data_IF_444293737855
#
_entry.id   IF_444293737855
#
_cell.length_a   1.000
_cell.length_b   1.000
_cell.length_c   1.000
_cell.angle_alpha   90.00
_cell.angle_beta   90.00
_cell.angle_gamma   90.00
#
_symmetry.space_group_name_H-M   'P 1'
#
loop_
_entity.id
_entity.type
_entity.pdbx_description
1 polymer ?
#
# COMPACT_ATOMS: atom_id res chain seq x y z
N UNK A 1 -4.38 -33.96 -23.70
CA UNK A 1 -2.61 -33.38 -24.39
C UNK A 1 -1.83 -32.60 -22.72
N UNK A 2 -1.08 -33.76 -22.40
CA UNK A 2 -0.64 -33.23 -21.10
C UNK A 2 0.45 -32.09 -21.41
N UNK A 3 -0.17 -30.88 -20.59
CA UNK A 3 0.38 -29.30 -20.17
C UNK A 3 1.54 -29.24 -20.09
N UNK A 4 2.30 -28.26 -21.02
CA UNK A 4 3.67 -27.69 -21.13
C UNK A 4 3.35 -26.91 -19.85
N UNK A 5 4.37 -27.20 -18.81
CA UNK A 5 4.82 -26.31 -17.68
C UNK A 5 5.55 -25.51 -18.18
N UNK A 6 5.34 -24.12 -18.49
CA UNK A 6 6.68 -23.31 -19.07
C UNK A 6 7.20 -23.49 -17.29
N UNK A 7 8.42 -24.26 -17.63
CA UNK A 7 9.96 -23.94 -16.89
C UNK A 7 9.85 -22.50 -17.13
N UNK A 8 10.14 -21.79 -16.38
CA UNK A 8 10.91 -20.61 -15.96
C UNK A 8 12.37 -20.84 -16.09
N UNK A 9 12.93 -21.10 -17.24
CA UNK A 9 13.85 -21.39 -17.39
C UNK A 9 14.99 -20.60 -16.40
N UNK A 10 16.10 -20.80 -15.75
CA UNK A 10 17.15 -20.45 -15.55
C UNK A 10 18.07 -19.73 -16.05
N UNK A 11 17.73 -18.52 -16.53
CA UNK A 11 17.97 -17.75 -17.10
C UNK A 11 18.55 -16.84 -16.37
N UNK A 12 19.63 -17.16 -15.55
CA UNK A 12 20.72 -16.65 -14.93
C UNK A 12 21.91 -17.28 -15.88
N UNK A 13 21.99 -16.48 -17.09
CA UNK A 13 23.36 -16.26 -17.84
C UNK A 13 23.62 -14.91 -17.12
N UNK A 14 24.67 -15.36 -16.19
CA UNK A 14 25.64 -14.20 -15.39
C UNK A 14 26.32 -12.78 -15.99
N UNK A 15 25.50 -12.09 -16.08
CA UNK A 15 24.89 -10.86 -16.03
C UNK A 15 23.86 -10.51 -15.66
N UNK A 16 22.79 -11.32 -15.59
CA UNK A 16 21.51 -10.88 -14.32
C UNK A 16 20.57 -9.90 -14.88
N UNK A 17 20.67 -9.32 -16.29
CA UNK A 17 19.75 -8.36 -16.41
C UNK A 17 19.11 -8.77 -18.07
N UNK A 18 17.39 -8.62 -17.55
CA UNK A 18 16.80 -8.60 -18.84
C UNK A 18 16.60 -7.49 -19.36
N UNK A 19 17.60 -7.31 -20.72
CA UNK A 19 17.58 -6.44 -21.36
C UNK A 19 16.36 -5.72 -22.46
N UNK A 20 15.65 -6.66 -22.83
CA UNK A 20 14.71 -5.61 -23.89
C UNK A 20 13.47 -5.89 -22.99
N UNK A 21 13.13 -4.42 -23.26
CA UNK A 21 11.99 -3.78 -22.88
C UNK A 21 10.51 -4.40 -23.47
N UNK A 22 10.35 -5.35 -24.15
CA UNK A 22 9.10 -5.63 -24.91
C UNK A 22 9.14 -7.08 -23.66
N UNK A 23 10.57 -7.55 -23.24
CA UNK A 23 9.91 -8.70 -21.90
C UNK A 23 9.22 -8.24 -20.25
N UNK A 24 10.35 -7.02 -20.13
CA UNK A 24 9.92 -6.11 -19.01
C UNK A 24 8.36 -5.72 -18.82
N UNK A 25 7.99 -5.66 -20.63
CA UNK A 25 6.79 -4.74 -20.17
C UNK A 25 5.49 -6.22 -20.16
N UNK A 26 5.71 -7.51 -20.45
CA UNK A 26 4.98 -8.62 -20.29
C UNK A 26 5.00 -8.64 -19.05
N UNK A 27 6.04 -8.99 -18.42
CA UNK A 27 6.25 -9.27 -16.93
C UNK A 27 5.21 -8.34 -16.20
N UNK A 28 5.79 -7.18 -16.27
CA UNK A 28 4.49 -6.33 -15.71
C UNK A 28 3.07 -6.72 -15.82
N UNK A 29 2.91 -6.73 -17.33
CA UNK A 29 1.22 -6.74 -17.63
C UNK A 29 0.82 -8.81 -17.22
N UNK A 30 1.53 -9.37 -17.26
CA UNK A 30 0.92 -10.80 -16.65
C UNK A 30 1.35 -11.46 -15.40
N UNK A 31 2.29 -10.61 -15.01
CA UNK A 31 2.92 -11.28 -13.86
C UNK A 31 2.72 -10.25 -12.34
N UNK A 32 3.26 -8.99 -12.91
CA UNK A 32 2.95 -7.99 -11.19
C UNK A 32 1.46 -7.51 -11.40
N UNK A 33 0.62 -7.26 -12.56
CA UNK A 33 -0.86 -6.71 -12.04
C UNK A 33 -1.88 -7.63 -12.05
N UNK A 34 -1.47 -9.12 -11.98
CA UNK A 34 -2.46 -9.98 -11.66
C UNK A 34 -2.30 -10.15 -10.30
N UNK A 35 -1.06 -10.20 -10.14
CA UNK A 35 -0.99 -10.77 -8.55
C UNK A 35 -0.76 -9.41 -7.59
N UNK A 36 -0.44 -8.19 -7.82
CA UNK A 36 -1.46 -7.35 -7.00
C UNK A 36 -2.61 -7.48 -7.09
N UNK A 37 -3.37 -7.79 -8.05
CA UNK A 37 -4.93 -7.75 -8.22
C UNK A 37 -5.25 -9.00 -6.81
N UNK A 38 -5.24 -10.10 -6.95
CA UNK A 38 -4.98 -11.21 -6.24
C UNK A 38 -4.77 -10.94 -5.13
N UNK A 39 -3.46 -10.08 -4.32
CA UNK A 39 -3.27 -9.86 -3.13
C UNK A 39 -3.89 -8.63 -2.37
N UNK A 40 -4.90 -7.94 -3.94
CA UNK A 40 -5.52 -6.92 -3.31
C UNK A 40 -7.12 -7.90 -2.60
N UNK A 41 -7.71 -8.67 -3.91
CA UNK A 41 -8.68 -9.80 -2.97
C UNK A 41 -8.57 -10.24 -1.95
N UNK A 42 -7.57 -10.77 -1.47
CA UNK A 42 -6.98 -11.44 -0.24
C UNK A 42 -7.18 -10.36 0.97
N UNK A 43 -6.53 -8.98 0.91
CA UNK A 43 -6.66 -8.14 1.99
C UNK A 43 -8.24 -7.66 2.01
N UNK A 44 -8.61 -7.75 1.54
CA UNK A 44 -10.22 -7.21 1.42
C UNK A 44 -10.88 -8.03 2.16
N UNK A 45 -10.58 -9.61 1.49
CA UNK A 45 -11.30 -10.81 1.93
C UNK A 45 -11.10 -11.04 3.30
N UNK A 46 -9.75 -10.58 3.31
CA UNK A 46 -9.03 -10.96 5.56
C UNK A 46 -9.98 -9.52 5.86
N UNK A 47 -10.04 -8.20 5.75
CA UNK A 47 -10.50 -7.27 6.19
C UNK A 47 -12.13 -7.90 6.61
N UNK A 48 -12.65 -8.04 5.72
CA UNK A 48 -14.18 -8.57 5.58
C UNK A 48 -14.38 -9.68 6.25
N UNK A 49 -13.58 -10.81 6.24
CA UNK A 49 -14.10 -11.76 7.40
C UNK A 49 -13.31 -11.97 8.51
N UNK A 50 -12.53 -10.78 9.12
CA UNK A 50 -12.08 -10.47 10.74
C UNK A 50 -13.25 -9.62 10.82
N UNK A 51 -13.66 -8.61 10.16
CA UNK A 51 -14.71 -7.90 11.13
C UNK A 51 -16.20 -8.74 10.60
N UNK A 52 -16.41 -9.52 10.12
CA UNK A 52 -17.42 -10.23 10.05
C UNK A 52 -17.60 -11.04 11.83
N UNK A 53 -16.39 -11.45 11.98
CA UNK A 53 -16.05 -11.96 13.36
C UNK A 53 -16.10 -10.99 14.47
N UNK A 54 -15.48 -9.80 14.06
CA UNK A 54 -15.90 -8.18 15.17
C UNK A 54 -17.12 -8.01 15.57
N UNK A 55 -18.22 -8.16 14.26
CA UNK A 55 -19.83 -7.70 14.17
C UNK A 55 -20.38 -8.62 15.32
N UNK A 56 -19.58 -9.97 15.65
CA UNK A 56 -20.36 -10.90 17.10
C UNK A 56 -19.35 -10.61 17.96
N UNK A 57 -18.46 -10.11 17.96
CA UNK A 57 -17.80 -9.60 19.14
C UNK A 57 -17.33 -8.18 19.45
N UNK A 58 -17.91 -7.11 20.31
CA UNK A 58 -17.90 -5.65 20.42
C UNK A 58 -16.39 -5.66 21.29
N UNK A 59 -15.51 -5.91 20.86
CA UNK A 59 -14.31 -5.69 21.88
C UNK A 59 -13.20 -5.20 20.89
N UNK A 60 -13.38 -4.26 19.87
CA UNK A 60 -12.40 -3.41 19.53
C UNK A 60 -13.07 -1.99 20.17
N UNK A 61 -12.25 -1.52 20.93
CA UNK A 61 -11.86 -0.34 21.73
C UNK A 61 -10.43 0.00 21.11
N UNK A 62 -10.67 1.60 20.76
CA UNK A 62 -9.22 2.50 20.84
C UNK A 62 -8.03 1.83 20.76
N UNK A 63 -7.78 0.87 21.93
CA UNK A 63 -7.04 0.23 21.85
C UNK A 63 -6.36 -0.53 20.13
N UNK A 64 -7.58 -1.08 19.52
CA UNK A 64 -7.31 -1.82 18.58
C UNK A 64 -6.91 -0.47 17.23
N UNK A 65 -7.34 0.45 17.14
CA UNK A 65 -7.04 1.95 16.27
C UNK A 65 -5.70 2.02 16.87
N UNK A 66 -4.95 1.89 17.84
CA UNK A 66 -3.37 2.09 18.30
C UNK A 66 -2.43 0.56 17.87
N UNK A 67 -3.72 -0.18 18.09
CA UNK A 67 -2.25 -1.17 17.66
C UNK A 67 -2.54 -1.78 15.62
N UNK A 68 -3.34 -0.98 14.78
CA UNK A 68 -2.99 -0.72 13.86
C UNK A 68 -2.27 0.18 13.20
N UNK A 69 -2.00 1.16 14.34
CA UNK A 69 -1.07 2.29 13.51
C UNK A 69 0.15 1.58 14.21
N UNK A 70 0.26 1.00 15.14
CA UNK A 70 1.72 0.25 15.38
C UNK A 70 2.25 -0.67 14.05
N UNK A 71 0.98 -1.66 14.04
CA UNK A 71 1.45 -2.99 12.67
C UNK A 71 1.34 -2.05 11.75
N UNK A 72 1.11 -0.80 11.02
CA UNK A 72 1.21 0.40 10.49
C UNK A 72 2.84 0.58 10.02
N UNK A 73 3.42 1.00 10.99
CA UNK A 73 4.87 1.17 11.50
C UNK A 73 5.69 -0.29 11.32
N UNK A 74 5.42 -1.45 12.05
CA UNK A 74 5.98 -2.53 11.58
C UNK A 74 6.15 -2.88 10.04
N UNK A 75 4.83 -2.27 9.21
CA UNK A 75 4.85 -3.57 8.27
C UNK A 75 5.73 -2.17 7.47
N UNK A 76 5.57 -1.09 7.67
CA UNK A 76 6.34 0.25 6.93
C UNK A 76 7.91 -0.47 6.95
N UNK A 77 8.05 -0.84 8.25
CA UNK A 77 9.75 -1.20 8.68
C UNK A 77 10.14 -2.32 8.11
N UNK A 78 8.94 -3.40 8.09
CA UNK A 78 9.08 -4.38 7.51
C UNK A 78 9.57 -4.25 5.59
N UNK A 79 9.09 -3.38 5.04
CA UNK A 79 8.85 -2.89 3.61
C UNK A 79 10.22 -2.33 3.42
N UNK A 80 10.58 -1.64 4.27
CA UNK A 80 12.55 -0.86 4.46
C UNK A 80 13.51 -2.09 4.49
N UNK A 81 13.14 -2.93 5.50
CA UNK A 81 13.90 -3.75 5.58
C UNK A 81 14.16 -5.21 4.48
N UNK A 82 12.74 -5.21 4.43
CA UNK A 82 13.06 -6.01 3.12
C UNK A 82 13.21 -5.45 1.70
N UNK A 83 13.42 -4.24 1.37
CA UNK A 83 14.14 -3.39 0.71
C UNK A 83 15.40 -3.17 0.34
N UNK A 84 15.79 -3.37 1.82
CA UNK A 84 17.49 -2.92 2.02
C UNK A 84 18.20 -4.51 1.67
N UNK A 85 17.21 -5.15 2.12
CA UNK A 85 18.35 -6.77 1.65
C UNK A 85 18.17 -7.40 0.41
N UNK A 86 18.05 -6.69 -0.67
CA UNK A 86 18.58 -6.88 -1.91
C UNK A 86 18.48 -8.34 -2.30
N UNK A 87 18.20 -9.14 -1.87
CA UNK A 87 18.42 -10.85 -2.19
C UNK A 87 17.07 -11.24 -2.47
N UNK A 88 17.41 -11.79 -3.97
CA UNK A 88 16.69 -12.46 -4.32
C UNK A 88 15.36 -13.34 -4.18
N UNK A 89 14.21 -13.42 -4.47
CA UNK A 89 12.92 -14.00 -4.38
C UNK A 89 11.97 -13.99 -3.34
N UNK A 90 11.57 -12.83 -2.98
CA UNK A 90 10.54 -13.01 -1.98
C UNK A 90 9.33 -14.34 -2.65
N UNK A 91 9.38 -15.39 -1.86
CA UNK A 91 8.74 -16.67 -2.74
C UNK A 91 7.23 -15.50 -2.75
N UNK A 92 6.29 -16.31 -3.97
CA UNK A 92 5.01 -15.67 -3.97
C UNK A 92 4.15 -16.08 -2.67
N UNK A 93 4.21 -16.65 -2.15
CA UNK A 93 3.72 -17.43 -0.65
C UNK A 93 3.92 -16.28 0.38
N UNK A 94 5.09 -15.72 0.53
CA UNK A 94 5.15 -14.87 1.29
C UNK A 94 4.46 -13.22 1.11
N UNK A 95 4.38 -13.09 -0.16
CA UNK A 95 3.72 -11.95 -0.70
C UNK A 95 2.40 -11.94 -0.33
N UNK A 96 1.83 -13.05 -0.73
CA UNK A 96 0.56 -12.95 -0.44
C UNK A 96 -0.34 -13.44 1.48
N UNK A 97 0.93 -14.06 2.19
CA UNK A 97 0.45 -13.68 3.82
C UNK A 97 1.12 -12.43 3.89
N UNK A 98 1.89 -11.38 3.27
CA UNK A 98 1.93 -10.21 4.02
C UNK A 98 0.89 -9.45 3.47
N UNK A 99 -0.03 -9.99 2.23
CA UNK A 99 -1.33 -9.47 1.80
C UNK A 99 -2.38 -9.67 3.24
N UNK A 100 -2.37 -11.01 3.55
CA UNK A 100 -3.52 -11.43 4.39
C UNK A 100 -3.00 -10.66 5.94
N UNK A 101 -1.80 -10.77 6.24
CA UNK A 101 -1.82 -9.96 7.30
C UNK A 101 -1.78 -8.62 7.36
N UNK A 102 -1.94 -7.75 6.46
CA UNK A 102 -1.91 -6.77 5.87
C UNK A 102 -3.70 -6.55 6.18
N UNK A 103 -4.16 -6.97 5.39
CA UNK A 103 -5.73 -7.10 6.16
C UNK A 103 -5.90 -7.70 7.20
N UNK A 104 -5.72 -8.05 8.25
CA UNK A 104 -5.63 -8.33 9.53
C UNK A 104 -5.67 -7.49 10.18
N UNK A 105 -4.08 -6.75 9.71
CA UNK A 105 -3.87 -5.42 10.77
C UNK A 105 -4.95 -4.08 10.48
N UNK A 106 -5.34 -4.21 9.35
CA UNK A 106 -6.11 -2.87 9.01
C UNK A 106 -7.83 -3.64 8.68
N UNK A 107 -8.24 -4.54 9.16
CA UNK A 107 -9.50 -4.33 9.37
C UNK A 107 -9.79 -4.07 10.65
N UNK A 108 -9.43 -3.78 11.65
CA UNK A 108 -10.03 -2.65 12.66
C UNK A 108 -10.88 -1.38 12.39
N UNK A 109 -9.58 -0.66 11.47
CA UNK A 109 -10.27 0.74 10.68
C UNK A 109 -11.26 0.30 10.11
N UNK A 110 -11.81 -0.46 8.79
CA UNK A 110 -13.03 -0.55 9.09
C UNK A 110 -14.50 -0.62 9.76
N UNK A 111 -14.16 -1.39 10.92
CA UNK A 111 -14.46 -1.73 12.25
C UNK A 111 -15.16 -0.31 13.13
N UNK A 112 -13.86 0.76 13.06
CA UNK A 112 -13.65 1.62 13.59
C UNK A 112 -14.94 2.69 12.51
N UNK A 113 -15.22 3.09 11.36
CA UNK A 113 -15.79 3.40 10.26
C UNK A 113 -17.43 3.01 10.94
N UNK A 114 -17.70 1.72 10.79
CA UNK A 114 -18.51 1.01 11.38
C UNK A 114 -18.91 1.52 12.87
N UNK A 115 -18.68 1.58 13.80
CA UNK A 115 -18.79 2.19 14.87
C UNK A 115 -19.57 3.75 14.94
N UNK A 116 -18.88 4.32 13.76
CA UNK A 116 -18.94 6.25 13.80
C UNK A 116 -20.20 6.13 12.82
N UNK A 117 -20.25 5.73 11.95
CA UNK A 117 -21.70 5.84 11.12
C UNK A 117 -22.56 5.08 11.55
N UNK A 118 -22.62 3.80 12.10
CA UNK A 118 -24.00 2.93 12.87
C UNK A 118 -24.71 2.33 11.26
N UNK A 119 -23.89 3.06 10.20
CA UNK A 119 -24.16 1.84 9.13
C UNK A 119 -23.38 0.98 8.34
N UNK A 120 -23.39 0.06 8.32
CA UNK A 120 -23.09 -1.01 7.31
C UNK A 120 -23.15 -0.56 5.71
N UNK A 121 -24.26 -0.26 5.50
CA UNK A 121 -24.18 -0.18 4.07
C UNK A 121 -23.90 0.93 3.66
N UNK A 122 -23.76 2.36 4.76
CA UNK A 122 -23.00 3.28 4.13
C UNK A 122 -21.29 2.74 4.14
N UNK A 123 -20.95 2.20 5.05
CA UNK A 123 -18.93 2.10 5.36
C UNK A 123 -18.65 1.32 4.02
N UNK A 124 -19.52 0.24 3.61
CA UNK A 124 -19.22 -0.51 2.63
C UNK A 124 -18.94 0.12 1.27
N UNK A 125 -19.85 0.64 0.94
CA UNK A 125 -20.21 2.41 0.14
C UNK A 125 -18.56 2.72 -0.03
N UNK A 126 -19.11 3.86 1.46
CA UNK A 126 -17.14 4.78 1.53
C UNK A 126 -16.07 4.26 1.65
N UNK A 127 -16.21 3.14 1.79
CA UNK A 127 -14.86 1.49 1.63
C UNK A 127 -14.31 1.55 -0.06
N UNK A 128 -15.34 1.18 -0.84
CA UNK A 128 -15.52 0.86 -1.95
C UNK A 128 -15.26 1.86 -2.76
N UNK A 129 -15.24 3.00 -2.69
CA UNK A 129 -15.32 4.89 -2.76
C UNK A 129 -13.94 4.70 -2.61
N UNK A 130 -13.37 4.61 -1.72
CA UNK A 130 -11.33 4.47 -1.62
C UNK A 130 -10.97 3.49 -2.28
N UNK A 131 -11.34 2.33 -2.48
CA UNK A 131 -10.70 1.35 -3.35
C UNK A 131 -10.76 1.74 -4.76
N UNK A 132 -12.01 2.35 -5.49
CA UNK A 132 -11.71 3.23 -6.34
C UNK A 132 -10.73 4.12 -6.66
N UNK A 133 -11.20 5.23 -5.29
CA UNK A 133 -9.92 6.29 -5.50
C UNK A 133 -8.68 6.14 -5.30
N UNK A 134 -8.54 4.93 -4.74
CA UNK A 134 -6.82 4.68 -4.72
C UNK A 134 -6.38 3.90 -5.81
N UNK A 135 -6.92 3.11 -6.32
CA UNK A 135 -6.83 2.49 -8.06
C UNK A 135 -6.82 3.94 -9.02
N UNK A 136 -7.39 4.64 -9.12
CA UNK A 136 -7.53 6.21 -9.81
C UNK A 136 -6.14 6.75 -9.26
N UNK A 137 -6.18 7.00 -7.97
CA UNK A 137 -4.51 7.50 -8.17
C UNK A 137 -3.29 6.83 -8.41
N UNK A 138 -3.21 5.34 -8.26
CA UNK A 138 -2.04 4.39 -8.85
C UNK A 138 -1.73 4.40 -10.36
N UNK A 139 -3.16 4.44 -10.96
CA UNK A 139 -3.12 4.03 -12.44
C UNK A 139 -2.53 5.67 -12.88
N UNK A 140 -3.25 6.78 -12.29
CA UNK A 140 -2.64 8.19 -12.87
C UNK A 140 -0.89 8.08 -12.76
N UNK A 141 -0.28 7.97 -11.10
CA UNK A 141 0.44 8.34 -10.90
C UNK A 141 1.63 6.91 -12.22
N UNK A 142 0.87 6.19 -12.48
CA UNK A 142 1.23 4.89 -13.55
C UNK A 142 1.52 5.95 -15.14
N UNK A 143 0.51 6.83 -14.92
CA UNK A 143 0.62 7.16 -16.88
C UNK A 143 1.57 8.11 -16.85
N UNK A 144 1.83 8.91 -15.77
CA UNK A 144 2.68 10.15 -15.40
C UNK A 144 4.08 9.99 -15.67
N UNK A 145 4.23 8.66 -15.06
CA UNK A 145 6.01 7.91 -14.60
C UNK A 145 5.70 7.12 -16.01
N UNK A 146 5.01 6.60 -16.90
CA UNK A 146 5.34 6.22 -18.45
C UNK A 146 5.74 7.49 -18.87
N UNK A 147 4.79 8.60 -19.43
CA UNK A 147 4.99 9.46 -20.17
C UNK A 147 6.22 10.41 -19.98
N UNK A 148 6.86 10.44 -18.72
CA UNK A 148 7.64 11.94 -18.26
C UNK A 148 8.96 10.81 -17.85
N UNK A 149 9.25 10.23 -18.95
CA UNK A 149 10.90 9.49 -18.64
C UNK A 149 11.79 10.04 -18.38
N UNK A 150 12.21 11.38 -19.10
CA UNK A 150 13.17 12.33 -18.13
C UNK A 150 13.27 12.82 -17.14
N UNK A 151 11.83 13.22 -16.30
CA UNK A 151 12.46 13.83 -15.18
C UNK A 151 11.90 12.84 -14.07
N UNK A 152 11.82 11.23 -14.20
CA UNK A 152 11.59 10.62 -12.92
C UNK A 152 12.54 9.78 -13.61
N UNK A 153 14.07 9.96 -13.59
CA UNK A 153 15.01 9.14 -13.88
C UNK A 153 15.51 9.02 -12.38
N UNK A 154 15.72 7.40 -11.41
CA UNK A 154 16.04 7.26 -10.33
C UNK A 154 17.60 8.46 -9.97
N UNK A 155 18.59 8.56 -10.78
CA UNK A 155 19.52 9.12 -10.76
C UNK A 155 19.18 10.59 -10.79
N UNK A 156 18.10 11.12 -10.69
CA UNK A 156 17.75 12.61 -11.05
C UNK A 156 18.10 13.23 -9.73
N UNK A 157 18.39 14.37 -9.13
CA UNK A 157 18.54 15.04 -7.88
C UNK A 157 16.94 15.07 -7.26
N UNK A 158 15.88 15.04 -8.11
CA UNK A 158 14.60 15.09 -7.50
C UNK A 158 14.39 14.09 -6.71
N UNK A 159 14.34 13.03 -7.04
CA UNK A 159 14.45 11.88 -6.42
C UNK A 159 14.69 11.95 -5.17
N UNK A 160 16.25 11.84 -5.09
CA UNK A 160 16.44 12.04 -3.57
C UNK A 160 15.85 13.51 -2.85
N UNK A 161 15.77 14.16 -3.48
CA UNK A 161 14.98 15.41 -2.48
C UNK A 161 13.68 15.23 -2.37
N UNK A 162 13.18 14.08 -3.00
CA UNK A 162 11.78 13.91 -2.82
C UNK A 162 11.69 12.96 -1.71
N UNK A 163 12.89 11.59 -0.94
CA UNK A 163 12.90 10.79 -0.25
C UNK A 163 13.19 12.31 1.35
N UNK A 164 14.09 13.01 0.89
CA UNK A 164 14.33 14.12 2.23
C UNK A 164 12.99 15.33 2.40
N UNK A 165 12.09 15.25 1.68
CA UNK A 165 10.40 15.81 1.95
C UNK A 165 10.14 14.77 2.36
N UNK A 166 9.93 14.01 2.31
CA UNK A 166 8.96 12.46 2.68
C UNK A 166 9.64 12.22 4.27
N UNK A 167 10.81 12.22 4.71
CA UNK A 167 11.13 12.31 6.22
C UNK A 167 10.92 13.24 6.84
N UNK A 168 11.07 14.46 6.12
CA UNK A 168 11.08 15.83 7.18
C UNK A 168 8.92 15.90 7.11
N UNK A 169 8.48 15.71 6.34
CA UNK A 169 6.92 15.59 6.55
C UNK A 169 6.45 14.92 7.55
N UNK A 170 7.45 12.90 7.35
CA UNK A 170 7.44 12.01 8.49
C UNK A 170 7.61 12.60 9.93
N UNK A 171 8.49 13.15 10.10
CA UNK A 171 9.23 13.91 11.65
C UNK A 171 8.25 15.28 11.55
N UNK A 172 7.58 16.08 10.80
CA UNK A 172 6.59 17.05 11.51
C UNK A 172 5.30 16.02 11.80
N UNK A 173 5.08 15.58 10.84
CA UNK A 173 3.97 14.54 11.17
C UNK A 173 3.92 13.94 12.53
N UNK A 174 5.30 13.38 12.96
CA UNK A 174 5.39 12.78 14.41
C UNK A 174 4.93 13.56 15.61
N UNK A 175 5.69 14.82 15.48
CA UNK A 175 5.56 16.30 16.30
C UNK A 175 4.08 16.62 16.46
N UNK A 176 3.38 16.66 15.47
CA UNK A 176 1.94 16.97 15.13
C UNK A 176 0.93 16.02 15.68
N UNK A 177 1.38 14.50 15.18
CA UNK A 177 0.96 13.53 16.26
C UNK A 177 1.13 13.67 17.93
N UNK A 178 2.33 13.90 18.31
CA UNK A 178 2.63 14.21 19.84
C UNK A 178 1.31 15.42 20.67
N UNK A 179 1.61 16.40 19.76
CA UNK A 179 0.61 17.50 19.84
C UNK A 179 -0.77 17.81 20.27
N UNK A 180 -1.19 16.85 19.22
CA UNK A 180 -2.64 16.50 19.05
C UNK A 180 -3.62 15.37 19.85
N UNK A 181 -2.02 14.12 20.50
CA UNK A 181 -2.56 13.48 21.72
C UNK A 181 -2.58 14.33 22.93
N UNK A 182 -1.58 15.23 22.88
CA UNK A 182 -1.85 16.01 24.24
C UNK A 182 -3.17 17.16 24.38
N UNK A 183 -3.92 17.60 23.13
CA UNK A 183 -5.11 18.21 22.88
C UNK A 183 -6.01 17.67 22.79
N UNK A 184 -5.98 16.69 22.72
CA UNK A 184 -7.59 15.35 23.59
C UNK A 184 -8.23 15.85 22.14
N UNK A 185 -7.76 16.22 20.51
CA UNK A 185 -8.70 16.35 19.64
C UNK A 185 -8.47 14.99 18.65
N UNK A 186 -8.95 14.31 18.97
CA UNK A 186 -8.62 12.93 18.63
C UNK A 186 -9.14 12.76 17.20
N UNK A 187 -10.48 13.09 16.79
CA UNK A 187 -10.85 13.26 15.59
C UNK A 187 -10.07 14.17 13.81
N UNK A 188 -10.02 14.82 14.48
CA UNK A 188 -8.78 16.14 13.63
C UNK A 188 -7.73 15.49 13.39
N UNK A 189 -6.65 14.71 14.53
CA UNK A 189 -5.56 14.02 14.11
C UNK A 189 -5.42 12.96 13.38
N UNK A 190 -6.74 12.06 13.26
CA UNK A 190 -7.20 10.98 12.57
C UNK A 190 -7.64 11.84 10.98
N UNK A 191 -7.93 13.18 10.85
CA UNK A 191 -7.98 13.28 9.29
C UNK A 191 -6.88 14.19 8.77
N UNK A 192 -5.89 14.68 9.75
CA UNK A 192 -4.75 15.45 9.19
C UNK A 192 -3.66 14.43 9.20
N UNK A 193 -3.58 13.22 9.65
CA UNK A 193 -2.64 11.97 9.76
C UNK A 193 -2.98 11.19 8.58
N UNK A 194 -4.23 11.54 8.31
CA UNK A 194 -4.67 10.49 6.96
C UNK A 194 -4.55 11.03 5.88
N UNK A 195 -4.96 12.14 5.66
CA UNK A 195 -4.32 13.63 4.62
C UNK A 195 -2.93 13.14 4.51
N UNK A 196 -2.06 13.56 5.17
CA UNK A 196 -0.13 13.26 4.78
C UNK A 196 0.11 11.99 4.64
N UNK A 197 -0.66 11.07 5.24
CA UNK A 197 -0.31 9.66 5.10
C UNK A 197 -0.30 9.71 3.28
N UNK A 198 -2.19 9.96 3.04
CA UNK A 198 -2.62 9.51 1.46
C UNK A 198 -0.69 10.59 0.94
N UNK A 199 -0.78 11.51 0.99
CA UNK A 199 0.57 12.38 0.10
C UNK A 199 1.62 11.70 0.09
N UNK A 200 2.06 11.53 1.08
CA UNK A 200 3.26 10.65 1.66
C UNK A 200 3.21 9.78 0.48
N UNK A 201 2.48 8.09 1.10
CA UNK A 201 2.57 7.19 0.22
C UNK A 201 2.00 7.41 -1.38
N UNK A 202 1.32 8.32 -2.03
CA UNK A 202 1.69 8.93 -3.53
C UNK A 202 3.33 9.52 -3.46
N UNK A 203 3.56 10.10 -2.46
CA UNK A 203 5.08 9.72 -3.50
C UNK A 203 6.17 8.59 -3.44
N UNK A 204 5.64 7.71 -2.02
CA UNK A 204 6.40 6.31 -2.36
C UNK A 204 6.26 5.63 -3.79
N UNK A 205 4.72 5.87 -3.71
CA UNK A 205 3.87 4.95 -5.27
C UNK A 205 4.93 5.37 -6.50
N UNK A 206 4.97 6.92 -6.43
CA UNK A 206 5.68 7.28 -7.15
C UNK A 206 7.04 6.79 -7.74
N UNK A 207 7.60 7.28 -6.60
CA UNK A 207 9.29 6.85 -6.76
C UNK A 207 9.04 4.99 -6.83
N UNK A 208 8.22 3.68 -6.52
CA UNK A 208 8.18 2.59 -6.82
C UNK A 208 7.76 2.60 -8.14
N UNK A 209 6.64 3.07 -8.71
CA UNK A 209 6.42 2.65 -9.69
C UNK A 209 7.41 3.35 -10.89
N UNK A 210 8.35 4.75 -10.80
CA UNK A 210 9.57 5.38 -11.15
C UNK A 210 10.38 3.90 -11.74
N UNK A 211 10.63 3.39 -10.37
CA UNK A 211 11.71 2.22 -9.99
C UNK A 211 11.26 0.94 -10.62
N UNK A 212 9.77 0.78 -11.20
CA UNK A 212 9.27 -0.61 -11.30
C UNK A 212 10.08 -1.33 -12.37
N UNK A 213 10.20 -0.29 -13.58
CA UNK A 213 10.68 -1.55 -14.80
C UNK A 213 12.31 -1.87 -14.08
N UNK A 214 12.93 -0.98 -13.66
CA UNK A 214 14.26 -1.33 -13.40
C UNK A 214 14.28 -2.38 -12.34
N UNK A 215 13.14 -2.66 -11.29
CA UNK A 215 13.33 -3.92 -10.26
C UNK A 215 12.69 -4.93 -11.01
N UNK A 216 12.24 -4.90 -12.07
CA UNK A 216 11.86 -6.29 -13.26
C UNK A 216 12.45 -6.49 -13.60
N UNK A 217 13.78 -5.57 -14.24
CA UNK A 217 14.80 -5.76 -15.35
C UNK A 217 15.64 -6.89 -14.34
N UNK A 218 15.73 -6.84 -13.65
CA UNK A 218 16.48 -7.01 -12.06
C UNK A 218 16.53 -8.32 -11.38
N UNK A 219 14.72 -9.24 -12.22
CA UNK A 219 14.68 -10.20 -11.64
C UNK A 219 13.62 -10.18 -10.13
N UNK A 220 13.58 -8.50 -10.10
CA UNK A 220 12.89 -8.63 -8.61
C UNK A 220 11.94 -8.33 -8.78
N UNK A 221 11.05 -8.73 -9.17
CA UNK A 221 9.55 -8.35 -9.71
C UNK A 221 8.54 -8.57 -8.79
N UNK A 222 8.55 -9.84 -7.54
CA UNK A 222 7.69 -10.31 -6.61
C UNK A 222 7.77 -8.82 -5.60
N UNK A 223 9.29 -8.36 -5.53
CA UNK A 223 9.15 -7.34 -4.51
C UNK A 223 9.11 -6.19 -4.43
N UNK A 224 9.26 -5.54 -5.89
CA UNK A 224 8.54 -4.45 -6.44
C UNK A 224 6.57 -4.65 -6.84
N UNK A 225 6.26 -5.50 -6.65
CA UNK A 225 5.22 -6.28 -6.70
C UNK A 225 4.40 -5.61 -4.80
N UNK A 226 5.26 -6.31 -4.02
CA UNK A 226 4.80 -5.88 -2.66
C UNK A 226 5.12 -4.88 -2.20
N UNK A 227 5.78 -3.97 -2.66
CA UNK A 227 6.10 -2.71 -2.28
C UNK A 227 5.04 -1.65 -2.67
N UNK A 228 4.34 -1.84 -3.97
CA UNK A 228 3.42 -1.19 -4.66
C UNK A 228 2.07 -1.43 -4.30
N UNK A 229 2.37 -3.05 -3.67
CA UNK A 229 0.56 -3.19 -3.50
C UNK A 229 0.70 -2.88 -1.92
N UNK A 230 1.67 -2.84 -0.61
CA UNK A 230 1.66 -2.16 0.80
C UNK A 230 0.70 -0.30 0.68
N UNK A 231 1.87 0.12 -0.60
CA UNK A 231 1.37 1.68 -0.60
C UNK A 231 0.01 1.58 -1.36
N UNK A 232 -0.46 1.06 -1.93
CA UNK A 232 -2.21 0.39 -2.39
C UNK A 232 -2.95 0.77 -1.54
N UNK A 233 -2.71 -0.73 -0.31
CA UNK A 233 -3.47 -0.85 0.91
C UNK A 233 -3.20 0.36 1.64
N UNK A 234 -2.21 0.84 2.43
CA UNK A 234 -2.42 1.96 3.07
C UNK A 234 -3.12 3.41 2.42
N UNK A 235 -3.51 3.80 1.11
CA UNK A 235 -3.98 4.69 0.31
C UNK A 235 -5.41 4.02 0.61
N UNK A 236 -5.91 2.94 0.32
CA UNK A 236 -7.30 2.50 0.40
C UNK A 236 -7.65 2.66 1.91
N UNK A 237 -6.81 2.48 2.94
CA UNK A 237 -7.35 2.15 4.25
C UNK A 237 -7.46 4.04 4.62
N UNK A 238 -6.23 4.85 4.14
CA UNK A 238 -6.48 6.04 4.85
C UNK A 238 -7.78 6.86 4.14
N UNK A 239 -7.37 6.63 2.91
CA UNK A 239 -8.50 7.39 2.16
C UNK A 239 -10.27 7.22 2.70
N UNK A 240 -10.56 5.60 3.22
CA UNK A 240 -11.44 5.37 3.76
C UNK A 240 -11.66 6.25 5.00
N UNK A 241 -10.55 6.54 5.84
CA UNK A 241 -10.71 7.28 7.24
C UNK A 241 -11.13 8.87 6.51
N UNK A 242 -10.78 9.03 5.68
CA UNK A 242 -10.79 10.56 5.49
C UNK A 242 -12.73 10.74 5.25
N UNK A 243 -12.51 9.78 4.41
CA UNK A 243 -14.21 9.76 4.03
C UNK A 243 -15.32 9.46 4.94
N UNK A 244 -15.13 9.12 5.91
CA UNK A 244 -15.47 8.36 7.09
C UNK A 244 -15.66 9.55 8.12
N UNK A 245 -14.28 10.07 8.30
CA UNK A 245 -14.59 11.27 9.55
C UNK A 245 -15.20 12.42 9.02
N UNK A 246 -15.18 12.81 7.12
CA UNK A 246 -15.30 13.47 6.86
C UNK A 246 -17.32 13.64 6.63
N UNK A 247 -17.26 12.46 6.57
CA UNK A 247 -18.93 12.01 6.76
C UNK A 247 -20.06 12.23 7.94
N UNK A 248 -19.03 12.00 8.96
CA UNK A 248 -19.56 11.47 10.64
C UNK A 248 -19.74 13.32 10.72
N UNK A 249 -18.18 14.02 10.04
CA UNK A 249 -18.73 15.54 10.98
C UNK A 249 -19.93 16.28 10.28
N UNK A 250 -20.11 15.67 9.38
CA UNK A 250 -21.53 16.65 8.86
C UNK A 250 -22.97 15.99 9.56
N UNK A 251 -23.16 15.18 10.16
CA UNK A 251 -24.09 14.85 11.05
C UNK A 251 -23.90 15.66 12.81
#
# INVERSE_FOLDING_TARGET
MPGEYFEYGNIGNETGYVQDEETVDEIIKYSVLPTMAYGTVIFCVTMFVVNLTVLFNIIYSLPGLILSIVAYFALAIATFVTGMQGKNNVALPLFYALCFSAGLVQAPVVGYGLVLLGDLQEVLMLFTVAVFAATATVFTIYMLTRYSSRFFNPGSGFVRISIYIVMFASVGFLVWMISSLLIGNFSLYLLGSSFLAVFLTGFCTLYDLAALRDRVSSGRWVYATAHLALDYFILIVRIFLILVIGRSSRD
#
